data_IF_317743175689
#
_entry.id   IF_317743175689
#
_cell.length_a   1.000
_cell.length_b   1.000
_cell.length_c   1.000
_cell.angle_alpha   90.00
_cell.angle_beta   90.00
_cell.angle_gamma   90.00
#
_symmetry.space_group_name_H-M   'P 1'
#
loop_
_entity.id
_entity.type
_entity.pdbx_description
1 polymer ?
#
# COMPACT_ATOMS: atom_id res chain seq x y z
N UNK A 1 -3.41 3.54 9.96
CA UNK A 1 -3.66 4.89 9.10
C UNK A 1 -4.63 3.88 8.11
N UNK A 2 -5.76 4.35 7.97
CA UNK A 2 -6.52 3.83 7.04
C UNK A 2 -7.27 4.99 6.17
N UNK A 3 -7.94 4.29 5.32
CA UNK A 3 -8.73 4.69 4.50
C UNK A 3 -10.25 5.85 4.98
N UNK A 4 -10.89 7.24 4.49
CA UNK A 4 -12.02 7.58 4.87
C UNK A 4 -13.34 6.79 5.49
N UNK A 5 -13.45 5.35 4.73
CA UNK A 5 -14.17 4.08 4.53
C UNK A 5 -14.14 3.73 6.15
N UNK A 6 -13.03 3.69 6.88
CA UNK A 6 -12.81 3.12 8.28
C UNK A 6 -13.17 3.74 9.32
N UNK A 7 -14.31 4.75 9.18
CA UNK A 7 -15.17 5.34 10.02
C UNK A 7 -16.16 5.04 11.83
N UNK A 8 -15.62 3.14 11.53
CA UNK A 8 -16.91 2.16 12.47
C UNK A 8 -16.28 2.82 14.09
N UNK A 9 -17.01 2.64 14.77
CA UNK A 9 -17.02 2.60 15.96
C UNK A 9 -16.13 1.21 15.86
N UNK A 10 -16.34 0.75 15.55
CA UNK A 10 -15.15 -0.84 15.86
C UNK A 10 -13.80 -1.06 15.54
N UNK A 11 -14.06 -0.19 14.10
CA UNK A 11 -12.80 -0.34 13.51
C UNK A 11 -11.78 0.96 14.83
N UNK A 12 -12.03 1.90 15.12
CA UNK A 12 -11.68 2.61 16.24
C UNK A 12 -11.68 2.03 17.69
N UNK A 13 -12.35 1.05 17.58
CA UNK A 13 -12.34 0.21 19.07
C UNK A 13 -11.05 -0.24 18.87
N UNK A 14 -11.07 -1.15 18.14
CA UNK A 14 -10.16 -2.37 17.79
C UNK A 14 -9.10 -1.25 17.57
N UNK A 15 -8.56 -0.44 16.56
CA UNK A 15 -7.09 0.43 16.87
C UNK A 15 -7.29 0.76 18.26
N UNK A 16 -7.85 1.95 19.17
CA UNK A 16 -7.57 2.01 20.56
C UNK A 16 -7.44 0.81 21.63
N UNK A 17 -7.78 -0.35 21.48
CA UNK A 17 -7.28 -1.65 22.10
C UNK A 17 -5.71 -1.96 22.39
N UNK A 18 -5.21 -1.60 21.12
CA UNK A 18 -3.36 -1.91 21.04
C UNK A 18 -3.25 -0.82 21.98
N UNK A 19 -3.59 0.17 21.59
CA UNK A 19 -3.10 1.67 22.46
C UNK A 19 -2.67 2.41 21.02
N UNK A 20 -3.11 2.21 19.53
CA UNK A 20 -2.75 2.74 18.29
C UNK A 20 -3.76 3.83 17.93
N UNK A 21 -3.25 5.07 18.12
CA UNK A 21 -4.04 5.82 17.43
C UNK A 21 -4.32 5.64 15.85
N UNK A 22 -5.99 5.91 15.44
CA UNK A 22 -6.34 5.67 14.10
C UNK A 22 -6.01 7.26 13.21
N UNK A 23 -5.13 6.96 12.21
CA UNK A 23 -4.79 8.26 11.68
C UNK A 23 -5.67 8.16 10.36
N UNK A 24 -6.80 8.68 9.95
CA UNK A 24 -7.82 8.49 8.55
C UNK A 24 -7.90 10.26 8.28
N UNK A 25 -8.39 10.34 7.26
CA UNK A 25 -8.90 11.47 6.58
C UNK A 25 -10.32 11.84 7.42
N UNK A 26 -10.97 12.68 7.68
CA UNK A 26 -12.49 13.47 8.00
C UNK A 26 -13.35 12.90 7.14
N UNK A 27 -14.57 12.13 7.78
CA UNK A 27 -15.83 12.17 6.57
C UNK A 27 -16.29 13.92 6.63
N UNK A 28 -17.39 13.99 5.67
CA UNK A 28 -17.42 15.55 5.57
C UNK A 28 -18.33 15.53 6.49
N UNK A 29 -19.54 14.61 6.96
CA UNK A 29 -19.82 15.28 8.39
C UNK A 29 -19.28 14.96 10.01
N UNK A 30 -18.42 14.99 9.43
CA UNK A 30 -16.87 15.07 10.98
C UNK A 30 -16.12 16.08 11.10
N UNK A 31 -15.75 16.50 11.95
CA UNK A 31 -15.17 17.10 12.98
C UNK A 31 -13.43 17.14 12.08
N UNK A 32 -12.64 17.76 11.97
CA UNK A 32 -11.26 18.27 11.65
C UNK A 32 -10.55 16.95 11.93
N UNK A 33 -9.99 16.14 11.66
CA UNK A 33 -9.19 15.54 12.64
C UNK A 33 -7.91 16.17 13.89
N UNK A 34 -7.86 15.81 14.68
CA UNK A 34 -6.46 16.69 15.06
C UNK A 34 -5.26 16.39 14.54
N UNK A 35 -4.89 15.43 14.10
CA UNK A 35 -3.52 15.34 13.26
C UNK A 35 -3.83 15.02 11.49
N UNK A 36 -3.37 15.77 10.82
CA UNK A 36 -3.29 15.83 9.49
C UNK A 36 -3.19 14.72 8.89
N UNK A 37 -3.80 14.22 7.84
CA UNK A 37 -3.41 12.94 7.40
C UNK A 37 -2.71 13.34 6.03
N UNK A 38 -1.31 12.85 6.35
CA UNK A 38 -0.21 12.86 5.51
C UNK A 38 -0.80 12.73 3.87
N UNK A 39 -1.22 13.24 2.89
CA UNK A 39 -1.75 13.13 1.49
C UNK A 39 -1.00 12.03 1.02
N UNK A 40 0.62 12.63 1.29
CA UNK A 40 1.39 11.66 0.51
C UNK A 40 1.74 10.55 0.84
N UNK A 41 1.23 10.27 1.84
CA UNK A 41 1.73 9.01 2.28
C UNK A 41 0.42 7.88 1.59
N UNK A 42 -0.76 7.98 1.77
CA UNK A 42 -1.91 7.92 0.55
C UNK A 42 -1.20 7.14 -0.69
N UNK A 43 -1.02 8.64 -1.73
CA UNK A 43 -0.52 8.67 -2.64
C UNK A 43 1.25 7.55 -3.18
N UNK A 44 1.65 7.68 -2.11
CA UNK A 44 2.75 6.27 -1.91
C UNK A 44 1.86 4.60 -2.23
N UNK A 45 1.45 4.61 -1.19
CA UNK A 45 0.52 3.43 -1.00
C UNK A 45 -0.13 3.02 -2.05
N UNK A 46 -1.42 4.50 -2.64
CA UNK A 46 -1.88 3.62 -3.94
C UNK A 46 -0.77 3.79 -5.39
N UNK A 47 0.44 4.20 -5.13
CA UNK A 47 1.01 4.22 -6.13
C UNK A 47 1.79 2.80 -6.37
N UNK A 48 1.80 2.17 -5.02
CA UNK A 48 2.27 0.92 -4.57
C UNK A 48 1.17 -0.43 -5.58
N UNK A 49 0.07 0.13 -4.89
CA UNK A 49 -1.10 -1.05 -5.17
C UNK A 49 -1.41 -0.63 -6.86
N UNK A 50 -1.55 0.04 -7.00
CA UNK A 50 -1.79 0.79 -8.80
C UNK A 50 -0.49 -0.45 -9.51
N UNK A 51 1.05 -0.39 -9.22
CA UNK A 51 1.79 -0.91 -9.40
C UNK A 51 1.81 -2.42 -9.60
N UNK A 52 0.90 -2.93 -8.26
CA UNK A 52 1.01 -4.23 -8.10
C UNK A 52 -0.75 -4.67 -8.74
N UNK A 53 -1.32 -3.67 -8.83
CA UNK A 53 -2.55 -4.38 -9.67
C UNK A 53 -2.41 -4.54 -11.25
N UNK A 54 -1.18 -3.53 -11.90
CA UNK A 54 -0.86 -3.36 -13.20
C UNK A 54 -0.48 -4.73 -13.48
N UNK A 55 1.03 -4.15 -12.90
CA UNK A 55 2.04 -6.00 -12.67
C UNK A 55 1.22 -7.12 -12.73
N UNK A 56 0.26 -7.43 -11.41
CA UNK A 56 -0.33 -8.77 -11.16
C UNK A 56 -0.97 -8.69 -12.33
N UNK A 57 -1.64 -7.79 -13.27
CA UNK A 57 -2.63 -8.03 -13.80
C UNK A 57 -4.05 -8.78 -13.38
N UNK A 58 -4.07 -7.96 -12.23
CA UNK A 58 -5.57 -8.68 -11.78
C UNK A 58 -6.69 -8.54 -12.24
N UNK A 59 -6.82 -7.38 -13.26
CA UNK A 59 -7.50 -6.71 -14.13
C UNK A 59 -7.84 -7.56 -15.64
N UNK A 60 -6.81 -8.37 -15.75
CA UNK A 60 -6.49 -9.26 -17.23
C UNK A 60 -6.56 -10.96 -16.17
N UNK A 61 -7.69 -10.62 -16.17
CA UNK A 61 -8.36 -12.40 -15.77
C UNK A 61 -7.71 -13.40 -15.88
N UNK A 62 -5.98 -13.55 -15.37
CA UNK A 62 -5.50 -14.89 -15.55
C UNK A 62 -4.71 -15.47 -14.11
N UNK A 63 -5.99 -14.96 -13.21
CA UNK A 63 -6.14 -16.39 -12.14
C UNK A 63 -7.44 -17.21 -11.85
N UNK A 64 -6.73 -18.53 -12.44
CA UNK A 64 -8.04 -19.05 -12.39
C UNK A 64 -8.12 -19.97 -11.62
N UNK A 65 -6.88 -20.16 -10.62
CA UNK A 65 -6.87 -20.71 -9.27
C UNK A 65 -5.99 -19.18 -8.24
N UNK A 66 -6.50 -19.57 -6.94
CA UNK A 66 -6.15 -18.70 -5.84
C UNK A 66 -4.52 -19.14 -5.47
N UNK A 67 -4.32 -20.20 -5.68
CA UNK A 67 -3.15 -20.49 -4.89
C UNK A 67 -2.19 -20.42 -5.98
N UNK A 68 -2.17 -20.25 -7.09
CA UNK A 68 -1.49 -19.42 -8.41
C UNK A 68 -1.33 -17.80 -8.23
N UNK A 69 -2.56 -17.20 -7.63
CA UNK A 69 -2.97 -15.38 -7.01
C UNK A 69 -1.61 -15.49 -6.08
N UNK A 70 -1.42 -16.40 -5.13
CA UNK A 70 -1.02 -15.95 -3.79
C UNK A 70 0.56 -16.19 -4.28
N UNK A 71 1.20 -17.18 -5.59
CA UNK A 71 2.51 -17.47 -5.10
C UNK A 71 2.92 -16.39 -6.27
N UNK A 72 2.21 -15.31 -7.43
CA UNK A 72 2.35 -14.39 -7.74
C UNK A 72 2.31 -13.03 -7.36
N UNK A 73 1.39 -13.16 -6.07
CA UNK A 73 1.50 -11.52 -5.33
C UNK A 73 3.19 -11.88 -4.43
N UNK A 74 3.08 -12.89 -3.95
CA UNK A 74 4.36 -13.13 -3.09
C UNK A 74 5.78 -12.77 -4.13
N UNK A 75 5.70 -13.30 -4.90
CA UNK A 75 6.98 -13.14 -6.01
C UNK A 75 7.19 -11.89 -5.99
N UNK A 76 6.10 -11.19 -6.39
CA UNK A 76 6.58 -9.51 -7.08
C UNK A 76 6.17 -8.71 -5.89
N UNK A 77 5.43 -8.93 -4.34
CA UNK A 77 6.09 -8.07 -3.39
C UNK A 77 7.75 -8.32 -2.86
N UNK A 78 7.92 -9.34 -3.36
CA UNK A 78 9.81 -9.82 -3.04
C UNK A 78 10.80 -9.11 -3.72
N UNK A 79 10.18 -9.69 -5.21
CA UNK A 79 10.86 -8.68 -6.28
C UNK A 79 11.04 -7.35 -5.94
N UNK A 80 9.66 -6.48 -5.55
CA UNK A 80 10.16 -5.20 -5.31
C UNK A 80 10.14 -4.94 -4.34
N UNK A 81 10.43 -5.59 -3.20
CA UNK A 81 11.62 -5.57 -1.50
C UNK A 81 12.88 -5.86 -2.35
N UNK A 82 13.28 -6.55 -2.74
CA UNK A 82 14.76 -7.03 -3.54
C UNK A 82 14.84 -5.84 -4.48
N UNK A 83 14.72 -5.04 -4.99
CA UNK A 83 14.70 -4.23 -6.58
C UNK A 83 14.86 -2.52 -4.59
N UNK A 84 14.25 -2.70 -4.22
CA UNK A 84 14.49 -1.39 -3.03
C UNK A 84 15.58 -1.77 -2.28
N UNK A 85 15.99 -3.03 -1.91
CA UNK A 85 16.92 -3.27 -0.85
C UNK A 85 18.19 -2.87 -1.88
N UNK A 86 18.49 -3.38 -2.66
CA UNK A 86 19.46 -3.59 -4.12
C UNK A 86 19.77 -1.96 -4.35
N UNK A 87 18.66 -1.26 -4.31
CA UNK A 87 19.22 0.29 -5.23
C UNK A 87 19.39 0.92 -4.03
N UNK A 88 19.03 1.01 -2.17
CA UNK A 88 19.64 1.14 -1.08
C UNK A 88 21.34 0.67 -0.59
N UNK A 89 21.56 -0.35 -1.45
CA UNK A 89 23.09 -1.00 -1.19
C UNK A 89 24.10 -0.09 -2.41
N UNK A 90 23.65 0.06 -3.51
CA UNK A 90 24.06 0.77 -4.03
C UNK A 90 24.19 2.27 -4.30
N UNK A 91 23.95 2.75 -3.10
CA UNK A 91 23.45 3.97 -2.96
C UNK A 91 22.67 4.85 -4.28
N UNK A 92 21.90 4.46 -5.12
CA UNK A 92 21.39 4.82 -5.93
C UNK A 92 20.81 6.17 -5.94
N UNK A 93 20.69 6.96 -6.86
CA UNK A 93 20.06 8.33 -6.55
C UNK A 93 18.32 8.20 -6.22
N UNK A 94 17.82 7.09 -7.31
CA UNK A 94 16.60 6.69 -7.15
C UNK A 94 16.03 6.08 -6.35
N UNK A 95 16.19 5.96 -5.11
CA UNK A 95 16.00 4.41 -4.53
C UNK A 95 14.95 3.46 -4.73
N UNK A 96 13.97 3.68 -5.56
CA UNK A 96 12.38 2.90 -6.11
C UNK A 96 11.93 3.19 -7.77
N UNK A 97 13.25 4.11 -8.36
CA UNK A 97 12.99 3.52 -9.58
C UNK A 97 13.14 1.91 -10.22
N UNK A 98 12.11 1.73 -10.73
CA UNK A 98 11.93 -0.21 -11.46
C UNK A 98 11.98 0.08 -12.86
N UNK A 99 12.33 1.31 -13.38
CA UNK A 99 12.32 1.23 -14.90
C UNK A 99 13.66 0.42 -15.20
N UNK A 100 14.80 0.48 -14.54
CA UNK A 100 16.06 -0.46 -14.98
C UNK A 100 15.45 -2.20 -14.68
N UNK A 101 14.66 -2.30 -13.98
CA UNK A 101 14.22 -3.72 -14.04
C UNK A 101 13.00 -4.28 -14.82
N UNK A 102 12.51 -3.58 -15.72
CA UNK A 102 11.05 -3.35 -16.44
C UNK A 102 11.46 -3.95 -17.77
N UNK A 103 11.71 -5.35 -17.98
CA UNK A 103 11.96 -6.10 -19.36
C UNK A 103 10.99 -7.07 -19.82
#
# INVERSE_FOLDING_TARGET
MCDKGFAGAGIEKAAAEPGYPLIRPAREDEPAPALPFPGWLRQRIEAIIWTLKNQLGLERHNARHPDGLWARISQRILALNVVIWHNWTIGAPVKRSLIAYDH
#
